data_IF_230481945851
#
_entry.id   IF_230481945851
#
_cell.length_a   1.000
_cell.length_b   1.000
_cell.length_c   1.000
_cell.angle_alpha   90.00
_cell.angle_beta   90.00
_cell.angle_gamma   90.00
#
_symmetry.space_group_name_H-M   'P 1'
#
loop_
_entity.id
_entity.type
_entity.pdbx_description
1 polymer ?
#
# COMPACT_ATOMS: atom_id res chain seq x y z
N UNK A 1 23.09 -23.78 -3.13
CA UNK A 1 23.23 -22.01 -3.65
C UNK A 1 22.70 -21.66 -2.31
N UNK A 2 23.39 -20.06 -2.00
CA UNK A 2 23.36 -19.58 -0.79
C UNK A 2 22.14 -18.79 -0.65
N UNK A 3 21.33 -18.96 0.32
CA UNK A 3 19.82 -18.00 0.69
C UNK A 3 20.80 -16.45 0.93
N UNK A 4 20.45 -15.59 -0.02
CA UNK A 4 20.70 -14.13 0.11
C UNK A 4 19.82 -13.93 1.01
N UNK A 5 20.23 -13.72 2.18
CA UNK A 5 19.35 -13.14 3.14
C UNK A 5 19.08 -11.87 2.67
N UNK A 6 17.34 -11.44 1.81
CA UNK A 6 16.85 -9.69 1.96
C UNK A 6 16.80 -9.27 2.90
N UNK A 7 17.32 -7.91 2.57
CA UNK A 7 17.25 -7.19 4.02
C UNK A 7 15.78 -6.46 4.22
N UNK A 8 16.04 -6.71 5.57
CA UNK A 8 14.47 -5.93 6.22
C UNK A 8 14.29 -4.36 5.30
N UNK A 9 13.16 -3.92 5.10
CA UNK A 9 12.84 -2.98 4.55
C UNK A 9 12.12 -2.37 5.32
N UNK A 10 10.95 -2.75 5.92
CA UNK A 10 9.84 -2.49 7.07
C UNK A 10 9.92 -2.38 8.56
N UNK A 11 10.14 -2.62 9.34
CA UNK A 11 9.98 -2.94 11.10
C UNK A 11 8.87 -2.17 11.37
N UNK A 12 8.06 -2.77 12.16
CA UNK A 12 7.09 -2.13 12.95
C UNK A 12 7.39 -3.13 14.74
N UNK A 13 7.85 -1.76 15.60
CA UNK A 13 8.62 -2.39 17.12
C UNK A 13 7.49 -2.02 18.27
N UNK A 14 7.01 -2.73 19.09
CA UNK A 14 5.96 -2.54 19.87
C UNK A 14 4.95 -1.56 19.64
N UNK A 15 4.31 -1.93 18.54
CA UNK A 15 3.74 -0.79 17.82
C UNK A 15 2.42 -0.56 18.80
N UNK A 16 1.78 0.63 19.31
CA UNK A 16 1.02 0.94 19.91
C UNK A 16 0.06 1.61 18.96
N UNK A 17 -1.48 1.71 19.25
CA UNK A 17 -3.01 2.85 18.95
C UNK A 17 -3.87 2.53 19.38
N UNK A 18 -3.87 3.97 19.95
CA UNK A 18 -5.26 3.99 20.78
C UNK A 18 -6.17 5.36 20.14
N UNK A 19 -7.39 5.05 20.31
CA UNK A 19 -8.55 6.51 19.85
C UNK A 19 -9.18 6.75 21.03
N UNK A 20 -9.11 8.04 21.38
CA UNK A 20 -10.10 8.86 22.44
C UNK A 20 -11.73 8.30 22.14
N UNK A 21 -11.98 7.50 23.17
CA UNK A 21 -13.60 7.69 23.06
C UNK A 21 -14.54 8.24 24.40
N UNK A 22 -14.47 9.36 23.97
CA UNK A 22 -15.48 10.22 24.86
C UNK A 22 -14.08 10.95 25.74
N UNK A 23 -14.72 11.14 27.24
CA UNK A 23 -13.79 11.65 28.54
C UNK A 23 -12.68 11.12 29.12
N UNK A 24 -13.09 9.62 29.13
CA UNK A 24 -12.17 8.75 30.02
C UNK A 24 -12.29 7.44 29.18
N UNK A 25 -12.49 6.91 28.11
CA UNK A 25 -12.11 5.99 27.42
C UNK A 25 -11.45 5.69 26.91
N UNK A 26 -10.37 5.12 25.85
CA UNK A 26 -9.76 4.92 25.66
C UNK A 26 -10.16 3.17 24.26
N UNK A 27 -10.14 3.29 23.02
CA UNK A 27 -10.27 2.20 22.33
C UNK A 27 -9.16 1.78 21.73
N UNK A 28 -8.26 0.34 21.95
CA UNK A 28 -6.93 0.05 21.96
C UNK A 28 -7.24 -0.67 20.63
N UNK A 29 -6.50 -0.36 19.53
CA UNK A 29 -7.11 -0.47 17.90
C UNK A 29 -5.85 -1.46 17.74
N UNK A 30 -4.35 -0.98 18.27
CA UNK A 30 -3.20 -1.91 17.85
C UNK A 30 -3.01 -2.22 19.17
N UNK A 31 -2.31 -3.72 19.63
CA UNK A 31 -1.76 -4.29 20.91
C UNK A 31 -0.48 -4.36 21.15
N UNK A 32 0.26 -3.69 20.51
CA UNK A 32 2.23 -4.04 21.35
C UNK A 32 2.36 -4.79 20.30
N UNK A 33 2.37 -4.23 18.81
CA UNK A 33 2.67 -5.59 17.66
C UNK A 33 3.89 -5.30 16.87
N UNK A 34 4.49 -6.35 16.59
CA UNK A 34 6.18 -6.62 16.11
C UNK A 34 5.73 -7.11 14.76
N UNK A 35 6.76 -6.88 13.55
CA UNK A 35 6.81 -7.09 12.34
C UNK A 35 7.91 -6.79 11.61
N UNK A 36 8.15 -7.45 10.70
CA UNK A 36 9.37 -7.11 9.41
C UNK A 36 8.59 -7.13 8.56
N UNK A 37 9.01 -6.43 7.32
CA UNK A 37 9.10 -6.96 5.52
C UNK A 37 10.37 -7.10 5.23
N UNK A 38 10.47 -7.81 4.54
CA UNK A 38 11.83 -8.04 3.77
C UNK A 38 11.85 -7.52 1.96
N UNK A 39 13.06 -6.79 1.65
CA UNK A 39 12.41 -6.08 0.14
C UNK A 39 12.64 -7.34 -1.19
N UNK A 40 11.46 -7.21 -1.58
CA UNK A 40 11.11 -7.96 -2.59
C UNK A 40 10.02 -8.77 -1.90
N UNK A 41 9.39 -8.78 -0.78
CA UNK A 41 8.39 -9.57 0.04
C UNK A 41 6.86 -8.98 -0.33
N UNK A 42 6.01 -9.68 -0.85
CA UNK A 42 4.29 -9.52 -0.65
C UNK A 42 4.01 -10.23 0.29
N UNK A 43 3.70 -9.14 1.67
CA UNK A 43 3.09 -9.33 2.62
C UNK A 43 1.60 -9.22 2.33
N UNK A 44 0.69 -10.31 3.31
CA UNK A 44 -0.75 -10.18 3.30
C UNK A 44 -1.36 -10.51 4.21
N UNK A 45 -1.97 -9.37 5.07
CA UNK A 45 -2.79 -8.98 6.17
C UNK A 45 -3.92 -9.48 6.61
N UNK A 46 -4.35 -10.85 6.69
CA UNK A 46 -5.82 -10.83 6.70
C UNK A 46 -6.21 -10.38 8.09
N UNK A 47 -7.44 -10.93 8.48
CA UNK A 47 -8.34 -10.28 9.68
C UNK A 47 -9.51 -9.90 9.71
N UNK A 48 -10.75 -10.55 10.51
CA UNK A 48 -12.15 -9.82 10.49
C UNK A 48 -12.28 -8.38 10.28
N UNK A 49 -13.46 -7.98 9.89
CA UNK A 49 -13.55 -6.49 10.30
C UNK A 49 -13.20 -5.89 11.21
N UNK A 50 -12.77 -4.80 11.32
CA UNK A 50 -12.55 -3.81 12.78
C UNK A 50 -11.23 -4.62 13.33
N UNK A 51 -10.20 -5.37 13.01
CA UNK A 51 -9.11 -5.90 13.95
C UNK A 51 -8.38 -5.37 13.77
N UNK A 52 -8.36 -3.24 12.71
CA UNK A 52 -7.01 -3.07 12.91
C UNK A 52 -6.04 -2.74 11.55
N UNK A 53 -6.68 -3.25 10.78
CA UNK A 53 -6.01 -3.82 9.71
C UNK A 53 -5.60 -2.18 8.89
N UNK A 54 -6.72 -1.64 8.74
CA UNK A 54 -6.44 -0.01 7.67
C UNK A 54 -5.62 0.64 8.66
N UNK A 55 -6.12 0.80 10.10
CA UNK A 55 -5.22 1.09 10.68
C UNK A 55 -3.71 1.12 11.33
N UNK A 56 -3.10 -0.32 11.13
CA UNK A 56 -2.00 -0.69 10.94
C UNK A 56 -1.37 -0.21 9.83
N UNK A 57 -1.66 -0.73 8.51
CA UNK A 57 -1.58 -0.06 7.36
C UNK A 57 -1.48 1.81 7.43
N UNK A 58 -2.10 2.48 7.98
CA UNK A 58 -1.81 3.66 7.95
C UNK A 58 -0.65 3.99 8.79
N UNK A 59 -0.05 3.40 10.30
CA UNK A 59 0.71 3.22 11.12
C UNK A 59 1.91 3.61 10.31
N UNK A 60 2.06 1.89 9.47
CA UNK A 60 3.25 1.77 8.72
C UNK A 60 3.60 3.17 7.78
N UNK A 61 2.31 3.29 6.85
CA UNK A 61 2.53 4.35 5.62
C UNK A 61 2.72 5.72 6.35
N UNK A 62 2.90 5.90 7.90
CA UNK A 62 2.69 7.34 8.42
C UNK A 62 2.22 8.37 8.10
N UNK A 63 0.56 7.70 7.73
CA UNK A 63 -0.49 8.56 7.47
C UNK A 63 -1.29 8.84 8.83
N UNK A 64 -0.46 7.98 9.51
CA UNK A 64 -1.20 8.46 11.21
C UNK A 64 0.12 7.78 12.01
N UNK A 65 0.08 8.68 13.13
CA UNK A 65 1.22 8.38 14.21
C UNK A 65 1.09 7.21 15.66
N UNK A 66 1.94 6.40 15.72
CA UNK A 66 2.02 5.58 16.57
C UNK A 66 1.23 6.29 18.18
N UNK A 67 0.63 5.75 18.98
CA UNK A 67 0.40 6.17 20.71
C UNK A 67 1.74 5.60 21.39
N UNK A 68 2.35 4.48 21.04
CA UNK A 68 3.86 4.48 21.57
C UNK A 68 4.42 2.79 20.89
N UNK A 69 5.48 2.97 20.85
CA UNK A 69 6.49 2.28 19.64
C UNK A 69 6.92 2.39 18.26
N UNK A 70 7.10 2.34 17.20
CA UNK A 70 7.42 2.83 16.31
C UNK A 70 7.78 2.15 14.65
N UNK A 71 7.68 2.84 13.87
CA UNK A 71 7.94 2.43 12.75
C UNK A 71 9.24 2.64 12.33
N UNK A 72 10.06 1.85 11.00
CA UNK A 72 10.90 2.21 10.56
C UNK A 72 10.46 1.58 9.15
N UNK A 73 11.16 2.54 8.12
CA UNK A 73 11.09 1.93 7.11
C UNK A 73 12.57 2.64 6.47
N UNK A 74 13.03 1.20 5.60
CA UNK A 74 14.40 1.89 4.68
C UNK A 74 15.40 2.78 5.73
N UNK A 75 15.76 1.88 7.11
CA UNK A 75 16.24 2.41 8.54
C UNK A 75 16.19 3.62 8.82
N UNK A 76 15.07 4.34 8.42
CA UNK A 76 14.44 5.78 9.06
C UNK A 76 13.68 5.33 9.64
N UNK A 77 13.44 5.86 11.07
CA UNK A 77 12.34 6.13 12.03
C UNK A 77 11.11 7.17 11.40
N UNK A 78 10.00 6.57 11.72
CA UNK A 78 9.27 7.98 11.02
C UNK A 78 8.05 8.17 12.05
N UNK A 79 9.15 7.91 13.87
CA UNK A 79 8.56 8.65 14.53
C UNK A 79 8.99 10.22 14.94
N UNK A 80 10.00 9.87 14.26
CA UNK A 80 11.08 11.19 14.82
C UNK A 80 11.21 12.33 13.63
N UNK A 81 10.33 11.99 12.28
CA UNK A 81 10.05 12.97 11.67
C UNK A 81 9.20 13.59 11.50
N UNK A 82 9.01 15.20 11.38
CA UNK A 82 8.03 16.30 10.93
C UNK A 82 7.38 16.13 10.26
N UNK A 83 5.66 16.84 10.04
CA UNK A 83 4.76 16.67 9.09
C UNK A 83 5.35 16.85 7.45
N UNK A 84 6.46 17.90 7.58
CA UNK A 84 6.83 18.01 5.88
C UNK A 84 7.80 17.13 5.65
N UNK A 85 8.65 16.17 6.41
CA UNK A 85 9.54 15.39 6.00
C UNK A 85 9.26 14.12 6.18
N UNK A 86 8.04 13.65 6.54
CA UNK A 86 6.96 12.79 6.37
C UNK A 86 6.38 12.83 5.24
N UNK A 87 5.91 13.70 4.91
CA UNK A 87 5.36 13.66 3.36
C UNK A 87 6.07 13.71 2.30
N UNK A 88 7.32 14.39 2.68
CA UNK A 88 8.21 14.19 1.60
C UNK A 88 8.88 12.26 1.24
N UNK A 89 8.87 12.03 2.45
CA UNK A 89 9.24 10.35 2.76
C UNK A 89 8.38 10.06 2.01
N UNK A 90 6.98 10.15 2.30
CA UNK A 90 5.76 9.53 1.78
C UNK A 90 5.62 9.18 0.49
N UNK A 91 6.22 11.08 -0.42
CA UNK A 91 5.92 11.10 -1.68
C UNK A 91 7.28 10.13 -2.80
N UNK A 92 8.08 9.94 -1.75
CA UNK A 92 9.13 9.38 -2.62
C UNK A 92 9.73 7.66 -2.67
N UNK A 93 9.18 7.53 -1.60
CA UNK A 93 9.21 5.92 -0.93
C UNK A 93 7.96 4.76 -0.92
N UNK A 94 6.96 5.54 -0.74
CA UNK A 94 5.66 4.75 -0.21
C UNK A 94 4.65 5.17 -1.64
N UNK A 95 4.31 3.80 -1.85
CA UNK A 95 2.85 3.49 -2.80
C UNK A 95 1.78 3.73 -1.73
N UNK A 96 0.56 4.09 -2.08
CA UNK A 96 -0.41 3.91 -2.06
C UNK A 96 -1.46 3.32 -2.44
N UNK A 97 -2.70 2.44 -2.25
CA UNK A 97 -3.52 2.15 -2.89
C UNK A 97 -4.48 1.52 -2.13
N UNK A 98 -5.81 2.52 -2.19
CA UNK A 98 -6.85 2.19 -1.27
C UNK A 98 -8.03 1.71 -2.20
N UNK A 99 -9.15 1.20 -1.39
CA UNK A 99 -10.31 0.14 -1.91
C UNK A 99 -10.97 1.46 -2.44
N UNK A 100 -10.94 2.55 -1.78
CA UNK A 100 -11.31 3.52 -2.65
C UNK A 100 -10.48 4.58 -3.07
N UNK A 101 -10.43 4.45 -4.84
CA UNK A 101 -9.47 4.79 -5.40
C UNK A 101 -8.82 5.83 -5.10
N UNK A 102 -9.55 7.12 -4.89
CA UNK A 102 -8.95 8.41 -4.24
C UNK A 102 -8.71 9.16 -5.42
N UNK A 103 -9.26 9.16 -7.04
CA UNK A 103 -8.72 9.81 -7.64
C UNK A 103 -9.56 11.13 -8.18
N UNK A 104 -8.40 11.56 -8.40
CA UNK A 104 -9.30 13.61 -8.56
C UNK A 104 -9.74 13.14 -9.95
N UNK A 105 -11.14 13.81 -9.38
CA UNK A 105 -12.42 13.87 -10.36
C UNK A 105 -11.86 14.75 -11.74
N UNK A 106 -11.58 15.51 -11.63
CA UNK A 106 -11.15 16.84 -12.75
C UNK A 106 -10.19 16.46 -13.61
N UNK A 107 -9.30 15.77 -13.22
CA UNK A 107 -7.72 15.03 -13.94
C UNK A 107 -8.17 13.90 -14.59
N UNK A 108 -7.70 13.77 -15.88
CA UNK A 108 -7.78 12.30 -16.42
C UNK A 108 -6.93 11.05 -16.03
N UNK A 109 -6.73 10.29 -16.20
CA UNK A 109 -6.32 9.10 -15.85
C UNK A 109 -4.44 9.51 -15.67
N UNK A 110 -4.19 10.00 -17.26
CA UNK A 110 -2.66 10.07 -17.22
C UNK A 110 -2.03 11.59 -15.97
N UNK A 111 -3.16 12.60 -16.05
CA UNK A 111 -2.62 13.91 -14.80
C UNK A 111 -2.81 12.89 -13.64
N UNK A 112 -3.92 12.26 -13.30
CA UNK A 112 -3.77 11.26 -11.96
C UNK A 112 -2.66 10.58 -11.50
N UNK A 113 -1.91 10.03 -12.17
CA UNK A 113 -0.58 9.22 -12.03
C UNK A 113 0.79 10.05 -12.32
N UNK A 114 0.25 11.18 -13.05
CA UNK A 114 1.36 11.82 -13.15
C UNK A 114 1.85 12.96 -11.53
N UNK A 115 0.24 12.94 -10.70
CA UNK A 115 0.67 13.72 -9.79
C UNK A 115 1.39 13.78 -9.16
N UNK A 116 1.94 12.43 -8.59
CA UNK A 116 3.17 12.17 -7.31
C UNK A 116 4.14 13.19 -8.07
N UNK A 117 4.91 12.79 -9.29
CA UNK A 117 6.01 13.16 -9.58
C UNK A 117 5.67 14.72 -9.58
N UNK A 118 4.96 15.31 -10.17
CA UNK A 118 4.66 16.71 -10.07
C UNK A 118 4.69 17.58 -8.80
N UNK A 119 4.02 16.66 -8.19
CA UNK A 119 4.29 17.32 -6.10
C UNK A 119 5.77 17.15 -5.64
N UNK A 120 6.57 16.54 -6.22
CA UNK A 120 8.01 16.13 -6.37
C UNK A 120 8.67 17.41 -7.31
N UNK A 121 8.16 18.22 -8.07
CA UNK A 121 8.71 19.18 -9.02
C UNK A 121 9.47 18.71 -10.22
N UNK A 122 9.27 17.24 -10.85
CA UNK A 122 9.15 17.09 -11.59
C UNK A 122 8.21 17.83 -12.73
N UNK A 123 8.79 18.15 -14.18
CA UNK A 123 8.32 18.87 -15.40
C UNK A 123 7.02 18.27 -15.86
N UNK A 124 6.14 18.10 -16.34
CA UNK A 124 4.88 17.58 -16.56
C UNK A 124 5.17 17.10 -17.84
N UNK A 125 6.06 17.64 -19.14
CA UNK A 125 6.19 16.33 -20.19
C UNK A 125 7.21 15.45 -19.67
N UNK A 126 7.99 15.29 -18.61
CA UNK A 126 8.70 14.32 -18.09
C UNK A 126 7.53 13.61 -17.36
N UNK A 127 6.87 14.09 -16.46
CA UNK A 127 5.61 13.06 -15.75
C UNK A 127 5.02 12.79 -16.68
N UNK A 128 4.78 13.46 -17.73
CA UNK A 128 4.13 12.56 -18.74
C UNK A 128 4.20 11.43 -19.50
N UNK A 129 5.39 11.60 -19.79
CA UNK A 129 6.15 10.04 -20.21
C UNK A 129 6.36 9.03 -19.60
N UNK A 130 6.63 9.25 -18.12
CA UNK A 130 6.87 8.18 -17.22
C UNK A 130 5.07 7.45 -17.01
N UNK A 131 4.46 8.40 -17.08
CA UNK A 131 2.73 8.33 -16.41
C UNK A 131 2.23 7.52 -17.69
N UNK A 132 2.11 7.81 -18.92
CA UNK A 132 2.03 6.68 -20.15
C UNK A 132 2.50 5.70 -19.77
N UNK A 133 3.76 5.44 -19.86
CA UNK A 133 4.61 3.83 -19.41
C UNK A 133 3.53 3.19 -18.33
N UNK A 134 3.52 3.98 -16.80
CA UNK A 134 2.33 3.17 -16.16
C UNK A 134 1.43 2.77 -16.60
N UNK A 135 0.55 3.58 -17.12
CA UNK A 135 -0.76 3.46 -17.64
C UNK A 135 -0.93 2.12 -18.76
N UNK A 136 0.19 1.91 -19.54
CA UNK A 136 0.27 1.06 -20.49
C UNK A 136 1.00 -0.08 -19.71
N UNK A 137 1.58 -0.31 -18.62
CA UNK A 137 1.66 -1.40 -17.76
C UNK A 137 0.89 -2.03 -17.02
N UNK A 138 -0.46 -1.14 -16.86
CA UNK A 138 -1.79 -1.36 -16.16
C UNK A 138 -2.84 -2.08 -17.82
N UNK A 139 -2.61 -1.96 -18.09
CA UNK A 139 -3.55 -1.96 -19.54
C UNK A 139 -4.29 -0.56 -19.74
N UNK A 140 -3.90 0.16 -19.55
CA UNK A 140 -4.88 1.27 -20.00
C UNK A 140 -4.05 2.32 -20.97
N UNK A 141 -3.48 1.99 -21.76
CA UNK A 141 -3.26 2.43 -23.03
C UNK A 141 -3.88 3.38 -23.89
N UNK A 142 -4.99 3.09 -23.90
CA UNK A 142 -6.35 3.75 -24.58
C UNK A 142 -7.49 4.59 -23.44
N UNK A 143 -6.63 4.59 -22.55
CA UNK A 143 -7.11 5.19 -21.07
C UNK A 143 -7.05 6.68 -20.92
N UNK A 144 -5.65 6.82 -21.51
CA UNK A 144 -4.91 8.13 -21.09
C UNK A 144 -5.88 9.49 -20.54
N UNK A 145 -6.19 10.00 -21.88
CA UNK A 145 -7.20 10.84 -21.43
C UNK A 145 -8.67 10.78 -20.88
N UNK A 146 -9.06 10.03 -20.39
CA UNK A 146 -10.22 9.49 -19.57
C UNK A 146 -10.09 10.34 -18.39
N UNK A 147 -11.01 11.03 -17.97
CA UNK A 147 -11.80 11.42 -16.65
C UNK A 147 -12.09 9.98 -15.68
N UNK A 148 -12.11 10.39 -14.27
CA UNK A 148 -12.62 8.64 -13.60
C UNK A 148 -14.02 8.68 -13.65
N UNK A 149 -14.73 9.33 -14.09
CA UNK A 149 -16.30 9.33 -14.29
C UNK A 149 -16.63 8.45 -15.67
N UNK A 150 -15.81 8.42 -16.55
CA UNK A 150 -15.78 7.60 -17.77
C UNK A 150 -15.02 6.39 -17.94
N UNK A 151 -14.35 5.66 -16.25
CA UNK A 151 -13.62 4.42 -16.61
C UNK A 151 -14.51 3.91 -15.15
N UNK A 152 -14.32 2.51 -15.97
CA UNK A 152 -14.91 1.39 -15.23
C UNK A 152 -14.03 1.34 -13.51
N UNK A 153 -14.79 0.90 -12.57
CA UNK A 153 -14.49 0.90 -11.49
C UNK A 153 -12.72 0.12 -11.31
N UNK A 154 -13.13 -1.19 -11.94
CA UNK A 154 -11.41 -1.66 -11.98
C UNK A 154 -10.44 -1.01 -12.94
N UNK A 155 -10.80 -0.38 -14.12
CA UNK A 155 -10.03 0.65 -14.34
C UNK A 155 -9.56 2.11 -13.48
N UNK A 156 -10.09 2.09 -12.76
CA UNK A 156 -9.73 3.35 -12.24
C UNK A 156 -9.00 2.59 -10.71
N UNK A 157 -9.05 1.45 -10.42
CA UNK A 157 -7.90 0.99 -9.76
C UNK A 157 -6.97 0.55 -10.41
N UNK A 158 -7.09 0.04 -11.47
CA UNK A 158 -5.81 0.15 -12.46
C UNK A 158 -4.89 1.48 -12.25
N UNK A 159 -5.71 2.97 -12.09
CA UNK A 159 -4.79 4.03 -12.74
C UNK A 159 -4.69 4.38 -10.90
N UNK A 160 -5.06 3.97 -9.58
CA UNK A 160 -4.44 4.25 -8.56
C UNK A 160 -3.78 3.52 -8.58
N UNK A 161 -3.61 1.61 -9.16
CA UNK A 161 -2.09 1.45 -9.15
C UNK A 161 -1.19 1.94 -9.59
N UNK A 162 -1.40 2.49 -11.05
CA UNK A 162 -0.15 2.89 -11.62
C UNK A 162 0.47 4.29 -11.14
N UNK A 163 -0.50 4.89 -10.18
CA UNK A 163 -0.31 6.41 -9.41
C UNK A 163 0.58 6.00 -8.30
N UNK A 164 0.06 4.72 -7.71
CA UNK A 164 1.08 4.56 -6.64
C UNK A 164 2.64 4.52 -6.98
N UNK A 165 2.85 3.84 -7.94
CA UNK A 165 4.12 3.35 -8.91
C UNK A 165 4.82 4.39 -8.85
N UNK A 166 4.35 5.69 -9.27
CA UNK A 166 4.69 6.75 -10.52
C UNK A 166 6.19 7.25 -9.32
N UNK A 167 6.36 7.39 -8.76
CA UNK A 167 8.14 7.64 -7.88
C UNK A 167 8.42 6.90 -7.75
N UNK A 168 8.35 5.69 -8.02
CA UNK A 168 9.53 4.19 -8.24
C UNK A 168 9.37 3.88 -6.69
N UNK A 169 8.15 3.55 -5.64
CA UNK A 169 8.20 3.35 -4.76
C UNK A 169 9.03 1.68 -4.13
N UNK A 170 9.59 1.91 -3.07
CA UNK A 170 10.25 1.02 -2.38
C UNK A 170 9.32 0.38 -1.80
N UNK A 171 8.13 0.60 -1.35
CA UNK A 171 7.09 0.02 -0.68
C UNK A 171 5.94 0.32 -0.98
N UNK A 172 4.80 -0.69 -1.31
CA UNK A 172 3.82 -0.29 -1.45
C UNK A 172 3.16 -1.02 -0.25
N UNK A 173 2.13 -0.03 -0.13
CA UNK A 173 0.98 -0.22 0.86
C UNK A 173 -0.39 -0.43 0.26
N UNK A 174 -1.40 -1.16 0.49
CA UNK A 174 -1.98 -1.87 0.02
C UNK A 174 -3.90 -1.91 1.12
N UNK A 175 -4.82 -0.93 1.17
CA UNK A 175 -5.89 -1.47 2.16
C UNK A 175 -7.00 -1.85 0.80
N UNK A 176 -7.49 -3.39 1.30
CA UNK A 176 -8.48 -4.18 0.39
C UNK A 176 -8.67 -3.55 -1.08
N UNK A 177 -7.69 -3.98 -1.72
CA UNK A 177 -7.08 -2.94 -3.29
C UNK A 177 -8.48 -3.42 -3.96
N UNK A 178 -9.15 -4.85 -3.87
CA UNK A 178 -10.00 -4.88 -4.57
C UNK A 178 -11.56 -5.26 -3.87
N UNK A 179 -11.87 -4.70 -2.82
CA UNK A 179 -12.79 -4.95 -2.09
C UNK A 179 -14.13 -4.66 -2.73
N UNK A 180 -14.23 -3.00 -3.74
CA UNK A 180 -15.01 -2.50 -4.27
C UNK A 180 -15.00 -3.24 -5.65
N UNK A 181 -14.34 -4.36 -6.07
CA UNK A 181 -14.75 -4.79 -7.53
C UNK A 181 -15.29 -6.42 -7.32
N UNK A 182 -16.18 -6.59 -8.72
CA UNK A 182 -16.63 -7.97 -9.12
C UNK A 182 -15.38 -8.77 -8.89
N UNK A 183 -16.23 -10.51 -9.31
CA UNK A 183 -14.98 -11.12 -9.26
C UNK A 183 -13.80 -11.22 -9.89
N UNK A 184 -14.51 -11.51 -11.21
CA UNK A 184 -13.06 -10.97 -12.48
C UNK A 184 -12.16 -9.51 -12.46
N UNK A 185 -12.61 -8.70 -12.56
CA UNK A 185 -11.79 -7.48 -12.21
C UNK A 185 -10.76 -7.88 -10.50
N UNK A 186 -11.67 -8.45 -9.46
CA UNK A 186 -10.69 -8.83 -8.65
C UNK A 186 -9.43 -9.88 -8.67
N UNK A 187 -9.49 -10.73 -9.81
CA UNK A 187 -8.84 -11.78 -10.22
C UNK A 187 -7.36 -10.90 -11.11
N UNK A 188 -8.26 -9.94 -12.24
CA UNK A 188 -7.17 -9.41 -13.12
C UNK A 188 -6.51 -8.56 -12.19
N UNK A 189 -7.35 -7.38 -11.02
CA UNK A 189 -5.78 -7.02 -10.10
C UNK A 189 -5.03 -7.75 -9.24
N UNK A 190 -5.61 -8.83 -8.25
CA UNK A 190 -4.56 -9.68 -8.02
C UNK A 190 -3.43 -10.18 -8.68
N UNK A 191 -3.85 -10.69 -9.97
CA UNK A 191 -2.60 -11.31 -10.60
C UNK A 191 -1.76 -9.93 -11.52
N UNK A 192 -1.87 -9.22 -11.68
CA UNK A 192 -1.49 -7.34 -11.54
C UNK A 192 -0.42 -7.45 -10.23
N UNK A 193 -1.04 -7.20 -9.24
CA UNK A 193 -0.15 -6.45 -8.05
C UNK A 193 0.80 -7.69 -8.33
N UNK A 194 0.88 -9.27 -8.17
CA UNK A 194 1.50 -10.49 -7.85
C UNK A 194 2.81 -10.08 -9.23
N UNK A 195 2.50 -9.60 -10.84
CA UNK A 195 3.00 -9.80 -11.71
C UNK A 195 4.25 -8.28 -11.51
N UNK A 196 3.57 -7.26 -11.28
CA UNK A 196 4.55 -6.50 -10.87
C UNK A 196 5.33 -6.48 -9.78
N UNK A 197 4.92 -7.00 -8.18
CA UNK A 197 6.30 -7.51 -7.28
C UNK A 197 7.11 -8.14 -7.80
N UNK A 198 6.89 -9.83 -8.63
CA UNK A 198 8.14 -10.33 -9.51
C UNK A 198 8.60 -9.44 -10.42
N UNK A 199 8.13 -8.68 -11.25
CA UNK A 199 9.20 -8.33 -12.40
C UNK A 199 9.51 -7.22 -11.98
N UNK A 200 9.07 -6.17 -11.23
CA UNK A 200 9.80 -4.89 -10.79
C UNK A 200 10.69 -5.37 -8.87
N UNK A 201 10.24 -6.61 -8.53
CA UNK A 201 10.82 -6.49 -7.46
C UNK A 201 10.68 -5.79 -6.34
N UNK A 202 9.39 -5.77 -6.28
CA UNK A 202 8.46 -4.19 -5.51
C UNK A 202 7.83 -5.09 -4.51
N UNK A 203 8.52 -4.15 -2.90
CA UNK A 203 7.39 -5.01 -1.79
C UNK A 203 6.20 -4.35 -1.11
N UNK A 204 5.52 -5.25 -1.29
CA UNK A 204 4.35 -5.11 -0.49
C UNK A 204 3.30 -5.45 0.37
N UNK A 205 2.77 -4.66 1.59
CA UNK A 205 2.29 -5.01 2.39
C UNK A 205 0.61 -4.59 1.88
N UNK A 206 -0.11 -5.49 1.66
CA UNK A 206 -1.61 -5.74 1.27
C UNK A 206 -2.84 -6.34 2.77
N UNK A 207 -3.46 -5.79 3.03
CA UNK A 207 -4.19 -5.78 3.98
C UNK A 207 -6.01 -5.98 2.83
N UNK A 208 -6.48 -7.33 3.62
CA UNK A 208 -7.16 -7.62 3.06
C UNK A 208 -8.39 -8.47 3.69
N UNK A 209 -9.54 -9.04 3.39
CA UNK A 209 -10.32 -9.79 3.64
C UNK A 209 -10.77 -11.05 2.72
N UNK A 210 -10.21 -10.66 1.26
CA UNK A 210 -9.80 -11.43 0.41
C UNK A 210 -8.73 -12.65 -0.10
N UNK A 211 -9.76 -14.37 0.47
CA UNK A 211 -8.30 -15.24 0.62
C UNK A 211 -7.39 -15.24 -0.29
N UNK A 212 -8.26 -14.52 -1.66
CA UNK A 212 -7.14 -15.29 -3.17
C UNK A 212 -6.21 -14.71 -3.47
N UNK A 213 -5.95 -13.26 -2.43
CA UNK A 213 -4.50 -13.09 -2.70
C UNK A 213 -3.51 -13.42 -2.30
N UNK A 214 -4.19 -14.34 -0.92
CA UNK A 214 -3.50 -15.13 0.00
C UNK A 214 -2.21 -15.79 -0.81
N UNK A 215 -3.08 -16.75 -1.53
CA UNK A 215 -2.33 -17.47 -2.64
C UNK A 215 -1.19 -17.39 -3.26
N UNK A 216 -0.87 -16.04 -3.25
CA UNK A 216 0.15 -15.26 -4.51
C UNK A 216 1.14 -14.98 -3.44
N UNK A 217 0.91 -14.71 -1.89
CA UNK A 217 1.90 -14.00 -0.91
C UNK A 217 2.88 -14.87 -0.47
N UNK A 218 3.92 -13.63 -0.41
CA UNK A 218 5.01 -14.97 -0.15
C UNK A 218 5.11 -15.05 1.54
N UNK A 219 4.27 -14.16 2.28
CA UNK A 219 3.77 -14.34 3.86
C UNK A 219 2.31 -13.94 4.26
N UNK A 220 1.95 -14.50 4.78
CA UNK A 220 0.08 -14.27 5.39
C UNK A 220 0.61 -14.16 6.83
N UNK A 221 -0.04 -13.16 7.34
CA UNK A 221 -0.04 -12.36 8.81
C UNK A 221 -1.52 -12.49 9.06
N UNK A 222 -1.93 -13.01 10.44
CA UNK A 222 -3.40 -12.94 10.82
C UNK A 222 -3.54 -11.79 11.45
N UNK A 223 -4.10 -10.44 11.85
CA UNK A 223 -4.76 -9.50 12.66
C UNK A 223 -5.84 -10.24 13.35
N UNK A 224 -6.10 -10.42 14.63
CA UNK A 224 -6.88 -10.23 15.15
C UNK A 224 -6.92 -9.31 16.85
N UNK A 225 -7.97 -8.72 16.77
CA UNK A 225 -7.76 -8.21 17.75
C UNK A 225 -6.82 -6.89 18.17
N UNK A 226 -6.54 -6.45 16.98
CA UNK A 226 -5.16 -5.51 17.01
C UNK A 226 -3.94 -6.55 17.46
N UNK A 227 -3.71 -7.96 17.49
CA UNK A 227 -2.54 -8.43 17.69
C UNK A 227 -2.26 -9.35 16.17
N UNK A 228 -0.95 -9.13 16.08
CA UNK A 228 -0.58 -10.28 14.91
C UNK A 228 -0.37 -11.93 15.77
N UNK A 229 -0.88 -12.67 15.31
CA UNK A 229 -1.17 -14.22 15.33
C UNK A 229 -0.47 -15.08 14.80
N UNK A 230 0.49 -15.75 15.40
CA UNK A 230 1.33 -16.67 14.31
C UNK A 230 0.61 -17.79 14.44
N UNK A 231 0.61 -18.23 12.78
CA UNK A 231 -0.03 -19.68 12.69
C UNK A 231 -0.46 -19.77 11.44
N UNK A 232 -0.71 -19.11 9.97
CA UNK A 232 -0.80 -19.44 8.88
C UNK A 232 0.57 -19.48 8.54
N UNK A 233 1.17 -20.40 7.68
CA UNK A 233 2.32 -21.65 7.46
C UNK A 233 2.30 -20.60 6.06
N UNK A 234 3.93 -20.04 6.04
CA UNK A 234 4.82 -20.06 4.89
C UNK A 234 4.16 -20.97 4.10
N UNK A 235 3.03 -20.82 3.02
CA UNK A 235 3.25 -21.34 2.00
C UNK A 235 4.23 -21.40 1.04
N UNK A 236 4.67 -22.95 1.61
CA UNK A 236 5.93 -23.10 0.74
C UNK A 236 6.16 -23.66 -0.73
#
# INVERSE_FOLDING_TARGET
>A
MGIVERKILLRAEALHKEYPMGKDQRLHVIKGLDMEVREGEMAVIVGPSGSGKSTLLHLLGGLDRPSSGRVVVDNLDLSVLSEEELAGFRNQTLGFIFQFHHLLPEFTALENVAMPALIRGEKFPEAQRRATKLLQEVGLEERTDHKPSELSGGEQQRVAVARALMNDPRLVLADEPSGNLDEENSQRLHQLLADLAQKRGLTFVIATHNLDLTKRANRVLQLVDGRLVTGLRSLS
#
